data_IF_695538241007
#
_entry.id   IF_695538241007
#
_cell.length_a   1.000
_cell.length_b   1.000
_cell.length_c   1.000
_cell.angle_alpha   90.00
_cell.angle_beta   90.00
_cell.angle_gamma   90.00
#
_symmetry.space_group_name_H-M   'P 1'
#
loop_
_entity.id
_entity.type
_entity.pdbx_description
1 polymer ?
#
# COMPACT_ATOMS: atom_id res chain seq x y z
N UNK A 1 21.20 -11.32 19.15
CA UNK A 1 20.76 -9.84 18.87
C UNK A 1 20.66 -9.24 17.75
N UNK A 2 21.96 -9.93 16.81
CA UNK A 2 22.19 -9.98 15.40
C UNK A 2 20.89 -10.37 14.46
N UNK A 3 20.25 -11.84 14.69
CA UNK A 3 19.45 -12.46 13.83
C UNK A 3 18.30 -11.48 13.83
N UNK A 4 17.59 -10.85 14.98
CA UNK A 4 16.29 -10.06 15.09
C UNK A 4 16.28 -8.82 14.32
N UNK A 5 17.22 -8.23 14.46
CA UNK A 5 18.19 -7.03 13.53
C UNK A 5 18.06 -7.22 12.00
N UNK A 6 18.71 -8.47 11.39
CA UNK A 6 18.51 -9.02 10.71
C UNK A 6 17.63 -9.09 9.57
N UNK A 7 16.33 -10.07 10.50
CA UNK A 7 14.91 -10.06 9.68
C UNK A 7 14.05 -8.60 10.22
N UNK A 8 14.81 -7.80 10.92
CA UNK A 8 13.90 -6.57 10.31
C UNK A 8 14.06 -5.35 9.30
N UNK A 9 15.73 -5.73 9.34
CA UNK A 9 15.74 -5.10 7.88
C UNK A 9 15.66 -5.82 6.77
N UNK A 10 15.47 -7.35 6.51
CA UNK A 10 14.79 -7.49 5.64
C UNK A 10 13.51 -7.46 5.40
N UNK A 11 12.64 -6.87 6.19
CA UNK A 11 11.46 -6.76 5.85
C UNK A 11 11.34 -5.32 5.42
N UNK A 12 11.94 -4.38 6.45
CA UNK A 12 12.15 -3.07 5.77
C UNK A 12 12.98 -2.84 4.43
N UNK A 13 13.89 -4.07 3.97
CA UNK A 13 13.93 -3.96 2.07
C UNK A 13 13.41 -4.57 1.55
N UNK A 14 11.82 -5.54 2.19
CA UNK A 14 10.74 -6.24 1.57
C UNK A 14 9.88 -4.73 0.94
N UNK A 15 9.73 -4.07 2.00
CA UNK A 15 8.42 -2.85 1.91
C UNK A 15 8.96 -1.57 0.79
N UNK A 16 10.44 -1.70 0.73
CA UNK A 16 11.40 -0.73 -0.28
C UNK A 16 11.06 -1.43 -1.54
N UNK A 17 10.78 -2.39 -1.63
CA UNK A 17 10.64 -3.36 -2.66
C UNK A 17 9.65 -3.17 -3.51
N UNK A 18 8.58 -3.46 -2.53
CA UNK A 18 7.26 -3.70 -2.46
C UNK A 18 6.63 -2.36 -3.34
N UNK A 19 6.97 -0.82 -2.85
CA UNK A 19 6.55 0.03 -3.01
C UNK A 19 6.44 0.98 -4.63
N UNK A 20 7.56 0.83 -5.48
CA UNK A 20 7.73 0.66 -6.99
C UNK A 20 6.39 -0.21 -7.48
N UNK A 21 6.10 -1.25 -7.06
CA UNK A 21 4.85 -2.05 -7.75
C UNK A 21 3.66 -1.62 -7.31
N UNK A 22 3.22 -1.21 -6.23
CA UNK A 22 2.00 -0.86 -5.94
C UNK A 22 1.54 0.67 -6.22
N UNK A 23 3.13 1.62 -7.01
CA UNK A 23 2.98 2.68 -7.87
C UNK A 23 3.01 2.20 -8.81
N UNK A 24 3.54 1.53 -9.53
CA UNK A 24 3.39 1.17 -11.03
C UNK A 24 1.86 0.45 -11.25
N UNK A 25 1.23 -0.21 -10.70
CA UNK A 25 -0.46 -0.85 -10.81
C UNK A 25 -1.35 0.50 -10.44
N UNK A 26 -0.79 1.46 -9.63
CA UNK A 26 -1.28 2.82 -9.97
C UNK A 26 -1.93 3.14 -10.88
N UNK A 27 -0.57 3.68 -11.21
CA UNK A 27 -0.16 4.41 -12.63
C UNK A 27 -0.75 3.32 -14.05
N UNK A 28 -0.71 2.34 -13.89
CA UNK A 28 -1.89 1.59 -14.79
C UNK A 28 -3.09 1.82 -14.53
N UNK A 29 -3.74 1.45 -13.31
CA UNK A 29 -4.96 1.90 -13.22
C UNK A 29 -5.78 3.25 -13.84
N UNK A 30 -4.68 4.30 -13.13
CA UNK A 30 -5.07 5.66 -13.45
C UNK A 30 -4.94 6.02 -15.13
N UNK A 31 -3.81 5.05 -15.78
CA UNK A 31 -3.85 5.16 -17.40
C UNK A 31 -5.22 4.91 -17.64
N UNK A 32 -5.12 3.08 -17.07
CA UNK A 32 -6.79 2.96 -18.42
C UNK A 32 -7.86 2.97 -17.65
N UNK A 33 -7.82 4.08 -16.42
CA UNK A 33 -9.53 4.74 -16.25
C UNK A 33 -9.50 6.13 -17.12
N UNK A 34 -8.32 6.40 -17.95
CA UNK A 34 -8.43 7.44 -18.73
C UNK A 34 -9.20 6.76 -19.89
N UNK A 35 -9.15 5.73 -20.08
CA UNK A 35 -9.80 4.97 -21.32
C UNK A 35 -10.84 4.85 -21.67
N UNK A 36 -11.51 5.06 -20.60
CA UNK A 36 -13.36 4.61 -20.67
C UNK A 36 -13.74 5.68 -21.49
N UNK A 37 -15.04 4.87 -22.34
CA UNK A 37 -15.76 6.12 -22.50
C UNK A 37 -16.69 5.91 -21.63
N UNK A 38 -17.51 7.04 -20.69
CA UNK A 38 -18.12 7.22 -19.59
C UNK A 38 -19.72 7.39 -20.65
N UNK A 39 -19.85 8.01 -22.00
CA UNK A 39 -21.09 8.61 -22.76
C UNK A 39 -22.13 7.10 -22.24
N UNK A 40 -21.23 5.81 -22.50
CA UNK A 40 -22.53 4.47 -22.45
C UNK A 40 -22.80 3.88 -20.77
N UNK A 41 -24.21 3.66 -20.44
CA UNK A 41 -24.31 3.41 -19.68
C UNK A 41 -23.51 2.32 -19.03
N UNK A 42 -22.72 1.56 -19.72
CA UNK A 42 -22.18 0.64 -19.17
C UNK A 42 -20.54 1.29 -18.73
N UNK A 43 -20.36 2.17 -19.00
CA UNK A 43 -18.79 2.61 -19.05
C UNK A 43 -18.56 3.46 -17.57
N UNK A 44 -20.19 3.97 -17.57
CA UNK A 44 -20.22 4.78 -16.27
C UNK A 44 -19.76 4.22 -14.97
N UNK A 45 -20.04 2.61 -14.89
CA UNK A 45 -20.40 1.73 -14.06
C UNK A 45 -18.93 1.23 -14.12
N UNK A 46 -18.17 1.03 -14.87
CA UNK A 46 -16.64 0.63 -15.10
C UNK A 46 -15.55 1.71 -14.85
N UNK A 47 -15.98 2.84 -14.93
CA UNK A 47 -15.34 4.35 -14.14
C UNK A 47 -15.08 4.51 -13.07
N UNK A 48 -16.53 3.78 -12.02
CA UNK A 48 -16.56 4.16 -10.41
C UNK A 48 -16.08 2.65 -9.67
N UNK A 49 -15.71 2.24 -10.84
CA UNK A 49 -15.31 0.20 -9.86
C UNK A 49 -13.66 0.41 -10.33
N UNK A 50 -13.29 1.25 -10.77
CA UNK A 50 -12.16 1.68 -11.14
C UNK A 50 -11.10 2.94 -10.36
N UNK A 51 -12.16 3.74 -9.47
CA UNK A 51 -11.93 4.49 -9.38
C UNK A 51 -11.81 3.82 -7.72
N UNK A 52 -12.82 3.07 -7.18
CA UNK A 52 -12.81 2.37 -5.78
C UNK A 52 -11.82 1.51 -5.79
N UNK A 53 -11.13 1.26 -6.80
CA UNK A 53 -10.05 0.00 -6.94
C UNK A 53 -8.42 1.03 -6.64
N UNK A 54 -8.79 2.26 -7.09
CA UNK A 54 -7.51 2.98 -6.88
C UNK A 54 -7.47 3.22 -5.56
N UNK A 55 -8.84 3.61 -4.81
CA UNK A 55 -8.93 4.23 -3.83
C UNK A 55 -8.41 3.09 -2.88
N UNK A 56 -8.25 2.53 -2.88
CA UNK A 56 -8.06 0.90 -2.16
C UNK A 56 -6.17 0.68 -2.34
N UNK A 57 -6.13 0.83 -3.46
CA UNK A 57 -4.71 0.48 -3.79
C UNK A 57 -3.87 2.11 -3.54
N UNK A 58 -4.43 3.05 -3.01
CA UNK A 58 -3.84 4.27 -2.46
C UNK A 58 -3.76 4.16 -0.75
N UNK A 59 -4.86 3.25 -0.52
CA UNK A 59 -4.97 2.93 1.04
C UNK A 59 -3.54 1.96 1.38
N UNK A 60 -3.92 1.09 0.29
CA UNK A 60 -2.58 0.21 0.80
C UNK A 60 -1.10 0.52 0.83
N UNK A 61 -0.79 1.73 -0.41
CA UNK A 61 0.77 2.51 0.01
C UNK A 61 0.96 2.91 0.91
N UNK A 62 -0.63 3.58 1.45
CA UNK A 62 -0.36 4.18 3.16
C UNK A 62 -0.14 3.04 4.24
N UNK A 63 -0.92 2.28 4.14
CA UNK A 63 -0.80 1.57 4.95
C UNK A 63 1.04 0.37 4.92
N UNK A 64 1.07 0.32 4.04
CA UNK A 64 2.48 -0.16 3.92
C UNK A 64 3.25 0.60 4.28
N UNK A 65 3.15 2.06 4.25
CA UNK A 65 4.26 3.21 4.59
C UNK A 65 4.29 2.46 6.35
N UNK A 66 3.16 2.87 6.74
CA UNK A 66 2.61 3.00 8.44
C UNK A 66 3.32 1.51 8.33
N UNK A 67 3.17 0.51 8.10
CA UNK A 67 3.48 -0.74 8.73
C UNK A 67 5.69 -0.95 8.23
N UNK A 68 6.01 -0.07 7.58
CA UNK A 68 7.33 -0.02 7.87
C UNK A 68 8.04 0.95 8.11
N UNK A 69 7.24 1.86 9.09
CA UNK A 69 7.26 2.98 10.20
C UNK A 69 8.21 2.43 11.66
N UNK A 70 7.27 1.37 12.01
CA UNK A 70 8.02 1.05 13.65
C UNK A 70 9.25 0.09 13.38
N UNK A 71 8.81 -0.83 12.25
CA UNK A 71 10.52 -1.03 11.67
C UNK A 71 11.83 -0.74 11.78
N UNK A 72 11.44 0.59 10.66
CA UNK A 72 12.81 1.66 10.42
C UNK A 72 12.97 2.66 12.12
N UNK A 73 12.16 2.73 12.58
CA UNK A 73 12.59 3.08 14.18
C UNK A 73 12.85 2.29 15.16
N UNK A 74 12.65 0.82 14.91
CA UNK A 74 13.02 -0.58 15.47
C UNK A 74 15.15 -0.27 15.32
N UNK A 75 15.74 -0.56 13.90
CA UNK A 75 16.13 0.27 13.19
C UNK A 75 16.80 1.19 13.94
N UNK A 76 16.98 2.13 13.75
CA UNK A 76 17.30 3.45 14.60
C UNK A 76 17.45 3.44 15.35
N UNK A 77 16.43 3.08 16.71
CA UNK A 77 17.06 3.08 18.14
C UNK A 77 17.93 1.42 18.85
N UNK A 78 18.01 1.30 17.77
CA UNK A 78 19.56 -0.28 18.34
C UNK A 78 20.40 0.33 17.81
N UNK A 79 20.52 1.14 16.98
CA UNK A 79 22.00 2.34 16.56
C UNK A 79 22.32 2.95 16.71
N UNK A 80 21.52 4.32 17.96
CA UNK A 80 21.68 5.05 18.68
C UNK A 80 20.53 5.47 19.29
N UNK A 81 20.52 6.29 20.28
CA UNK A 81 19.69 6.80 21.54
C UNK A 81 19.12 8.12 20.96
N UNK A 82 17.99 9.22 20.71
CA UNK A 82 17.52 10.20 21.32
C UNK A 82 17.34 11.20 20.29
N UNK A 83 16.95 11.08 18.82
CA UNK A 83 16.62 12.05 18.07
C UNK A 83 15.05 12.16 18.37
N UNK A 84 14.28 13.29 19.41
CA UNK A 84 13.30 13.47 19.57
C UNK A 84 12.51 14.50 18.37
N UNK A 85 12.86 14.40 17.47
CA UNK A 85 12.56 15.02 15.94
C UNK A 85 12.16 13.88 15.42
N UNK A 86 12.42 12.66 15.24
CA UNK A 86 11.81 11.61 14.42
C UNK A 86 10.90 11.55 15.37
N UNK A 87 10.79 10.97 16.64
CA UNK A 87 9.79 10.51 17.44
C UNK A 87 8.65 11.56 17.24
N UNK A 88 8.59 12.95 16.90
CA UNK A 88 7.61 14.02 17.01
C UNK A 88 7.27 13.46 15.51
N UNK A 89 8.00 13.43 14.47
CA UNK A 89 7.14 13.10 13.14
C UNK A 89 6.44 11.58 12.94
N UNK A 90 7.18 10.64 13.66
CA UNK A 90 6.90 9.34 14.03
C UNK A 90 6.25 9.03 15.28
N UNK A 91 4.90 9.79 15.10
CA UNK A 91 4.06 9.30 16.24
C UNK A 91 3.47 7.96 16.25
N UNK A 92 3.94 6.97 15.54
CA UNK A 92 3.85 5.58 14.94
C UNK A 92 3.35 4.85 16.57
N UNK A 93 2.33 4.17 16.72
CA UNK A 93 2.08 3.10 17.84
C UNK A 93 3.28 2.55 17.79
N UNK A 94 3.90 2.38 18.73
CA UNK A 94 5.44 1.11 18.95
C UNK A 94 4.94 -0.01 19.21
N UNK A 95 5.47 -0.90 17.90
CA UNK A 95 5.33 -2.55 18.71
C UNK A 95 5.02 -3.46 17.44
N UNK A 96 4.76 -4.43 17.74
CA UNK A 96 4.93 -5.56 16.65
C UNK A 96 4.03 -5.94 16.13
N UNK A 97 2.98 -5.10 16.69
CA UNK A 97 1.36 -5.49 16.91
C UNK A 97 0.69 -4.38 15.85
N UNK A 98 1.37 -3.48 15.85
CA UNK A 98 1.56 -2.85 14.69
C UNK A 98 1.57 -2.43 13.39
N UNK A 99 3.24 -3.03 13.41
CA UNK A 99 3.18 -3.51 12.24
C UNK A 99 2.50 -4.85 11.57
N UNK A 100 1.96 -5.52 12.11
CA UNK A 100 1.22 -7.07 11.56
C UNK A 100 0.05 -6.65 11.37
N UNK A 101 -0.74 -5.26 12.04
CA UNK A 101 -2.16 -4.46 11.72
C UNK A 101 -2.06 -4.02 10.85
N UNK A 102 -1.30 -2.86 10.36
CA UNK A 102 -0.92 -2.28 9.16
C UNK A 102 -0.56 -3.24 7.76
N UNK A 103 0.32 -4.37 7.84
CA UNK A 103 0.48 -5.25 7.16
C UNK A 103 -0.62 -5.85 6.95
N UNK A 104 -1.63 -6.84 7.56
CA UNK A 104 -2.67 -7.22 6.75
C UNK A 104 -3.71 -6.04 6.22
N UNK A 105 -3.89 -4.36 6.85
CA UNK A 105 -4.14 -3.95 5.99
C UNK A 105 -4.28 -3.59 4.87
N UNK A 106 -2.56 -3.42 4.32
CA UNK A 106 -1.80 -3.50 2.86
C UNK A 106 -2.57 -4.57 2.11
N UNK A 107 -2.82 -5.61 2.87
CA UNK A 107 -2.67 -6.69 2.44
C UNK A 107 -4.41 -7.02 1.89
N UNK A 108 -5.22 -7.07 2.65
CA UNK A 108 -7.01 -6.86 2.31
C UNK A 108 -6.95 -5.53 1.68
N UNK A 109 -6.40 -4.20 1.32
CA UNK A 109 -6.36 -3.48 0.41
C UNK A 109 -6.09 -3.54 -0.93
N UNK A 110 -4.72 -4.31 -0.86
CA UNK A 110 -4.24 -4.74 -2.20
C UNK A 110 -5.00 -5.78 -2.79
N UNK A 111 -5.61 -6.70 -1.85
CA UNK A 111 -6.52 -7.27 -2.19
C UNK A 111 -7.53 -7.26 -3.46
N UNK A 112 -8.38 -5.98 -2.65
CA UNK A 112 -9.54 -5.34 -2.74
C UNK A 112 -9.02 -4.73 -3.89
N UNK A 113 -8.59 -4.25 -3.99
CA UNK A 113 -7.94 -3.18 -5.10
C UNK A 113 -7.84 -4.37 -6.39
N UNK A 114 -6.85 -5.00 -6.29
CA UNK A 114 -6.77 -5.79 -7.53
C UNK A 114 -8.10 -6.58 -7.97
N UNK A 115 -8.90 -7.22 -6.75
CA UNK A 115 -9.76 -7.72 -7.37
C UNK A 115 -11.12 -7.04 -8.07
N UNK A 116 -11.66 -5.78 -7.71
CA UNK A 116 -12.36 -4.59 -8.26
C UNK A 116 -11.86 -4.44 -9.49
N UNK A 117 -10.56 -4.32 -9.75
CA UNK A 117 -10.12 -3.72 -11.05
C UNK A 117 -10.17 -4.66 -11.63
N UNK A 118 -9.95 -6.52 -11.25
CA UNK A 118 -10.24 -7.61 -12.64
C UNK A 118 -11.48 -7.51 -12.52
N UNK A 119 -12.61 -7.25 -12.20
CA UNK A 119 -14.03 -6.85 -12.25
C UNK A 119 -14.22 -5.91 -13.18
N UNK A 120 -13.76 -5.13 -12.97
CA UNK A 120 -13.89 -3.23 -13.85
C UNK A 120 -13.37 -4.07 -15.39
N UNK A 121 -12.50 -4.69 -14.98
CA UNK A 121 -11.89 -4.88 -16.82
C UNK A 121 -12.80 -6.10 -17.39
N UNK A 122 -13.17 -7.53 -17.07
CA UNK A 122 -14.57 -8.03 -17.15
C UNK A 122 -15.81 -7.72 -17.68
N UNK A 123 -16.44 -6.27 -17.18
CA UNK A 123 -17.07 -5.89 -17.13
C UNK A 123 -17.09 -5.25 -18.79
N UNK A 124 -15.71 -4.41 -18.67
CA UNK A 124 -15.66 -3.16 -20.04
C UNK A 124 -14.91 -4.06 -21.36
N UNK A 125 -14.79 -5.55 -20.97
CA UNK A 125 -14.87 -6.53 -22.37
C UNK A 125 -15.90 -6.79 -22.86
N UNK A 126 -17.02 -6.99 -21.97
CA UNK A 126 -18.15 -7.73 -22.32
C UNK A 126 -19.20 -6.95 -22.62
N UNK A 127 -19.06 -5.34 -22.74
CA UNK A 127 -19.61 -4.02 -23.25
C UNK A 127 -18.95 -3.92 -24.82
#
# INVERSE_FOLDING_TARGET
>A
MDRELEYIKLKVDWYKSIYPWYLAILAGQVAFLRTIDVEEGGGMWVYYTIVVSILFLSLALVFTWQASLPLIHRLESAYEPNNIFLKKLLWTPQGDKWEAVFASLTGACFGFSISTFIVALCINVLL
#
